data_IF_430580394774
#
_entry.id   IF_430580394774
#
_cell.length_a   1.000
_cell.length_b   1.000
_cell.length_c   1.000
_cell.angle_alpha   90.00
_cell.angle_beta   90.00
_cell.angle_gamma   90.00
#
_symmetry.space_group_name_H-M   'P 1'
#
loop_
_entity.id
_entity.type
_entity.pdbx_description
1 polymer ?
#
# COMPACT_ATOMS: atom_id res chain seq x y z
N UNK A 1 34.56 18.38 -12.56
CA UNK A 1 33.28 19.59 -13.02
C UNK A 1 32.94 19.71 -11.70
N UNK A 2 32.75 21.18 -11.70
CA UNK A 2 32.14 21.85 -11.42
C UNK A 2 30.46 21.30 -10.75
N UNK A 3 29.72 22.09 -9.84
CA UNK A 3 28.83 21.56 -9.76
C UNK A 3 27.32 21.87 -10.78
N UNK A 4 27.00 21.08 -11.05
CA UNK A 4 25.72 20.80 -12.31
C UNK A 4 24.70 20.81 -12.38
N UNK A 5 23.42 21.43 -12.40
CA UNK A 5 22.01 21.31 -11.81
C UNK A 5 21.91 20.26 -13.17
N UNK A 6 20.54 19.39 -12.57
CA UNK A 6 19.99 18.78 -13.59
C UNK A 6 18.40 18.78 -13.55
N UNK A 7 17.32 18.72 -14.74
CA UNK A 7 16.40 18.52 -15.01
C UNK A 7 15.55 17.89 -14.18
N UNK A 8 14.69 18.28 -13.22
CA UNK A 8 13.18 17.55 -12.95
C UNK A 8 12.53 17.33 -13.67
N UNK A 9 11.16 16.63 -13.50
CA UNK A 9 9.81 16.57 -14.50
C UNK A 9 8.97 17.89 -14.00
N UNK A 10 9.22 18.32 -13.15
CA UNK A 10 8.82 19.67 -12.14
C UNK A 10 9.67 20.36 -11.21
N UNK A 11 9.62 21.60 -11.22
CA UNK A 11 10.45 22.38 -10.32
C UNK A 11 9.46 23.60 -9.80
N UNK A 12 8.29 23.67 -9.69
CA UNK A 12 7.14 24.75 -9.44
C UNK A 12 6.33 24.82 -8.28
N UNK A 13 6.04 26.17 -7.61
CA UNK A 13 5.66 26.35 -6.13
C UNK A 13 4.59 24.91 -6.03
N UNK A 14 4.08 24.58 -7.08
CA UNK A 14 2.53 23.97 -6.79
C UNK A 14 3.52 22.39 -6.46
N UNK A 15 4.21 21.28 -7.59
CA UNK A 15 4.53 20.59 -7.75
C UNK A 15 6.14 20.31 -8.14
N UNK A 16 6.83 19.52 -7.24
CA UNK A 16 7.99 19.56 -7.07
C UNK A 16 8.40 17.84 -7.42
N UNK A 17 9.23 17.47 -8.48
CA UNK A 17 9.26 16.07 -7.96
C UNK A 17 11.18 16.03 -7.78
N UNK A 18 11.69 14.72 -7.17
CA UNK A 18 12.93 14.55 -6.67
C UNK A 18 13.39 12.91 -7.22
N UNK A 19 14.30 13.37 -7.86
CA UNK A 19 14.82 11.70 -8.65
C UNK A 19 16.16 12.22 -8.92
N UNK A 20 17.40 12.45 -8.02
CA UNK A 20 18.57 13.01 -8.43
C UNK A 20 19.27 11.63 -9.07
N UNK A 21 20.08 11.82 -9.90
CA UNK A 21 21.25 11.41 -11.03
C UNK A 21 22.08 10.18 -10.57
N UNK A 22 22.46 9.22 -10.08
CA UNK A 22 23.25 8.06 -9.75
C UNK A 22 24.58 8.03 -10.23
N UNK A 23 25.48 7.96 -9.36
CA UNK A 23 26.72 7.27 -9.96
C UNK A 23 26.41 6.19 -10.92
N UNK A 24 26.79 6.65 -12.52
CA UNK A 24 27.72 5.72 -13.21
C UNK A 24 26.27 5.89 -14.65
N UNK A 25 25.15 6.45 -14.16
CA UNK A 25 23.85 7.02 -14.69
C UNK A 25 24.42 7.67 -16.32
N UNK A 26 24.06 7.38 -17.69
CA UNK A 26 24.16 7.80 -18.50
C UNK A 26 23.60 9.13 -18.68
N UNK A 27 24.23 10.26 -19.10
CA UNK A 27 23.50 11.74 -19.08
C UNK A 27 23.50 12.66 -20.39
N UNK A 28 22.60 13.27 -20.77
CA UNK A 28 23.35 14.54 -21.74
C UNK A 28 23.41 15.71 -21.58
N UNK A 29 24.27 16.24 -21.62
CA UNK A 29 24.42 17.64 -21.06
C UNK A 29 23.96 18.87 -22.18
N UNK A 30 23.47 19.70 -21.86
CA UNK A 30 23.13 20.92 -22.68
C UNK A 30 23.99 22.06 -22.27
N UNK A 31 24.62 23.07 -23.21
CA UNK A 31 25.88 23.48 -22.75
C UNK A 31 24.81 24.38 -23.85
N UNK A 32 24.41 25.94 -23.45
CA UNK A 32 23.87 26.67 -23.82
C UNK A 32 25.13 27.79 -24.67
N UNK A 33 25.01 28.07 -26.11
CA UNK A 33 26.21 28.72 -26.78
C UNK A 33 27.77 27.95 -26.10
N UNK A 34 27.48 26.70 -26.47
CA UNK A 34 28.60 25.47 -26.31
C UNK A 34 29.68 25.81 -25.31
N UNK A 35 29.19 26.63 -24.07
CA UNK A 35 30.05 26.40 -22.62
C UNK A 35 29.39 25.87 -21.84
N UNK A 36 30.30 25.39 -21.18
CA UNK A 36 30.28 24.07 -20.09
C UNK A 36 29.68 24.87 -18.60
N UNK A 37 30.56 25.72 -18.49
CA UNK A 37 30.16 26.67 -17.01
C UNK A 37 28.87 26.72 -17.27
N UNK A 38 27.69 26.78 -18.21
CA UNK A 38 26.41 27.13 -17.78
C UNK A 38 25.98 25.63 -18.32
N UNK A 39 26.28 24.70 -18.48
CA UNK A 39 25.83 22.91 -18.48
C UNK A 39 24.94 23.07 -17.40
N UNK A 40 23.67 22.19 -18.17
CA UNK A 40 22.12 21.80 -17.47
C UNK A 40 22.71 19.96 -17.79
N UNK A 41 22.27 19.20 -16.97
CA UNK A 41 22.01 17.55 -17.52
C UNK A 41 20.30 17.87 -18.18
N UNK A 42 20.32 17.23 -18.81
CA UNK A 42 19.05 17.39 -19.82
C UNK A 42 18.22 16.48 -19.40
N UNK A 43 18.63 15.06 -19.15
CA UNK A 43 18.10 13.69 -18.72
C UNK A 43 18.93 12.43 -18.58
N UNK A 44 18.54 11.47 -18.72
CA UNK A 44 19.43 10.56 -18.87
C UNK A 44 19.19 9.59 -20.31
N UNK A 45 19.72 8.51 -19.87
CA UNK A 45 19.41 7.65 -21.39
C UNK A 45 19.89 5.94 -20.94
N UNK A 46 18.97 5.04 -21.34
CA UNK A 46 19.59 3.63 -20.90
C UNK A 46 20.58 3.10 -21.50
N UNK A 47 21.23 2.94 -20.65
CA UNK A 47 22.83 1.80 -21.27
C UNK A 47 22.33 0.31 -20.99
N UNK A 48 23.71 0.04 -21.58
CA UNK A 48 23.63 -1.96 -21.66
C UNK A 48 24.07 -2.01 -20.09
N UNK A 49 24.30 -1.29 -18.95
CA UNK A 49 24.52 -1.77 -17.48
C UNK A 49 23.15 -1.67 -16.99
N UNK A 50 22.54 -0.96 -17.48
CA UNK A 50 21.19 -0.02 -16.78
C UNK A 50 19.65 -0.26 -18.21
N UNK A 51 19.37 -1.22 -18.71
CA UNK A 51 18.56 -1.24 -19.62
C UNK A 51 17.57 -0.51 -19.03
N UNK A 52 16.21 -0.33 -20.13
CA UNK A 52 15.36 -0.09 -19.86
C UNK A 52 14.48 -1.22 -19.00
N UNK A 53 13.65 -0.78 -18.09
CA UNK A 53 13.00 -1.48 -17.56
C UNK A 53 11.52 -2.49 -17.73
N UNK A 54 11.37 -1.94 -18.53
CA UNK A 54 10.08 -2.26 -20.07
C UNK A 54 10.40 -2.29 -21.39
N UNK A 55 10.12 -3.41 -21.77
CA UNK A 55 9.57 -3.45 -23.51
C UNK A 55 8.29 -2.95 -24.15
N UNK A 56 7.55 -2.67 -23.38
CA UNK A 56 5.69 -2.87 -23.90
C UNK A 56 5.57 -1.09 -23.71
N UNK A 57 4.83 -0.68 -24.54
CA UNK A 57 4.47 0.87 -24.58
C UNK A 57 2.66 0.93 -23.90
N UNK A 58 2.63 -0.80 -23.19
CA UNK A 58 1.09 -0.50 -22.68
C UNK A 58 2.11 -0.55 -20.81
N UNK A 59 3.49 -0.23 -20.84
CA UNK A 59 3.82 0.09 -19.57
C UNK A 59 4.04 0.66 -18.82
N UNK A 60 3.93 1.50 -17.57
CA UNK A 60 4.46 2.52 -17.22
C UNK A 60 4.92 1.67 -15.79
N UNK A 61 6.46 1.70 -15.93
CA UNK A 61 7.08 0.93 -14.73
C UNK A 61 8.31 2.13 -13.88
N UNK A 62 8.38 2.19 -12.62
CA UNK A 62 9.67 2.40 -12.25
C UNK A 62 9.94 1.41 -11.25
N UNK A 63 11.76 0.90 -11.31
CA UNK A 63 12.31 -0.02 -10.50
C UNK A 63 13.27 0.77 -9.68
N UNK A 64 13.49 0.21 -8.75
CA UNK A 64 14.08 0.47 -7.74
C UNK A 64 15.40 -0.23 -7.26
N UNK A 65 16.40 -0.32 -6.77
CA UNK A 65 17.63 -1.20 -6.84
C UNK A 65 17.55 -1.86 -6.05
N UNK A 66 16.57 -2.48 -5.00
CA UNK A 66 16.31 -3.31 -4.40
C UNK A 66 15.56 -4.42 -4.84
N UNK A 67 14.71 -3.85 -6.14
CA UNK A 67 13.71 -4.91 -7.05
C UNK A 67 12.32 -4.05 -6.50
N UNK A 68 11.98 -3.23 -5.47
CA UNK A 68 10.54 -3.08 -5.59
C UNK A 68 10.24 -2.26 -7.24
N UNK A 69 8.87 -2.36 -7.09
CA UNK A 69 8.60 -1.98 -8.54
C UNK A 69 7.23 -0.85 -8.32
N UNK A 70 6.73 -0.23 -8.75
CA UNK A 70 5.69 0.65 -8.85
C UNK A 70 5.41 0.49 -10.56
N UNK A 71 4.69 0.09 -10.90
CA UNK A 71 4.06 -0.20 -12.15
C UNK A 71 2.24 -0.40 -12.56
N UNK A 72 2.08 0.65 -13.74
CA UNK A 72 0.65 0.77 -14.60
C UNK A 72 0.93 -0.58 -15.80
N UNK A 73 0.22 -1.61 -15.39
CA UNK A 73 0.09 -2.05 -16.82
C UNK A 73 -1.26 -2.34 -17.19
N UNK A 74 -1.64 -1.64 -18.34
CA UNK A 74 -2.73 -0.77 -19.37
C UNK A 74 -3.53 -2.46 -20.14
N UNK A 75 -2.60 -3.45 -20.59
CA UNK A 75 -3.37 -4.43 -21.26
C UNK A 75 -4.34 -5.41 -20.22
N UNK A 76 -3.30 -5.51 -18.70
CA UNK A 76 -4.56 -6.08 -17.24
C UNK A 76 -5.39 -4.81 -17.30
N UNK A 77 -4.76 -4.10 -17.06
CA UNK A 77 -5.54 -2.58 -16.34
C UNK A 77 -4.75 -2.46 -14.70
N UNK A 78 -4.28 -3.23 -14.50
CA UNK A 78 -3.35 -3.55 -13.26
C UNK A 78 -2.45 -2.29 -12.42
N UNK A 79 -2.73 -1.55 -11.30
CA UNK A 79 -1.81 -0.88 -10.59
C UNK A 79 -0.95 -1.86 -9.72
N UNK A 80 0.44 -2.32 -9.87
CA UNK A 80 1.04 -2.76 -9.29
C UNK A 80 2.20 -2.06 -7.93
N UNK A 81 1.96 -2.15 -6.58
CA UNK A 81 2.80 -1.53 -5.88
C UNK A 81 3.62 -2.83 -5.43
N UNK A 82 4.91 -3.40 -5.87
CA UNK A 82 5.65 -4.52 -5.38
C UNK A 82 6.44 -4.03 -4.55
N UNK A 83 6.78 -4.01 -3.15
CA UNK A 83 8.03 -3.43 -2.20
C UNK A 83 8.52 -4.63 -1.54
N UNK A 84 9.72 -5.09 -1.81
CA UNK A 84 10.60 -6.31 -1.65
C UNK A 84 10.27 -6.75 -0.18
N UNK A 85 11.78 -6.72 0.84
CA UNK A 85 11.65 -6.60 2.58
C UNK A 85 11.10 -5.18 3.22
N UNK A 86 11.04 -4.30 2.45
CA UNK A 86 10.78 -2.35 2.61
C UNK A 86 9.56 -2.51 3.37
N UNK A 87 8.71 -1.57 3.21
CA UNK A 87 7.55 -1.52 3.78
C UNK A 87 6.91 -0.46 3.13
N UNK A 88 5.40 -0.78 2.66
CA UNK A 88 4.50 0.88 2.06
C UNK A 88 3.61 1.12 3.14
N UNK A 89 3.63 2.51 3.64
CA UNK A 89 3.30 3.85 4.26
C UNK A 89 2.20 4.11 4.06
N UNK A 90 0.88 4.22 4.29
CA UNK A 90 0.20 5.67 3.69
C UNK A 90 -0.31 6.49 4.94
N UNK A 91 -0.32 7.33 5.11
CA UNK A 91 -0.27 8.32 5.95
C UNK A 91 -1.61 9.69 6.04
N UNK A 92 -2.47 9.53 6.36
CA UNK A 92 -3.90 10.53 6.08
C UNK A 92 -4.74 11.14 6.86
N UNK A 93 -5.39 11.85 6.30
CA UNK A 93 -6.56 12.07 7.36
C UNK A 93 -7.94 11.21 7.38
N UNK A 94 -8.19 10.32 6.15
CA UNK A 94 -9.07 9.97 5.91
C UNK A 94 -8.63 8.88 4.31
N UNK A 95 -8.98 7.26 4.81
CA UNK A 95 -8.57 6.62 3.54
C UNK A 95 -10.04 5.97 3.12
N UNK A 96 -10.29 5.36 1.71
CA UNK A 96 -11.21 4.62 1.59
C UNK A 96 -10.74 3.34 0.74
N UNK A 97 -11.23 2.22 1.30
CA UNK A 97 -11.09 1.08 -0.67
C UNK A 97 -12.07 0.79 -0.59
N UNK A 98 -12.65 1.11 -1.50
CA UNK A 98 -13.76 0.43 -2.70
C UNK A 98 -13.77 -0.28 -3.63
N UNK A 99 -14.51 -2.29 -3.22
CA UNK A 99 -13.95 -3.16 -4.39
C UNK A 99 -15.47 -4.03 -4.71
N UNK A 100 -15.36 -4.04 -5.73
CA UNK A 100 -17.05 -4.67 -6.00
C UNK A 100 -17.40 -5.72 -5.38
N UNK A 101 -15.96 -6.53 -5.29
CA UNK A 101 -15.62 -7.95 -5.36
C UNK A 101 -15.36 -8.46 -4.02
N UNK A 102 -13.89 -8.31 -3.15
CA UNK A 102 -13.39 -8.37 -2.55
C UNK A 102 -12.15 -7.78 -1.97
N UNK A 103 -11.82 -8.10 -0.59
CA UNK A 103 -10.76 -7.32 -0.26
C UNK A 103 -9.92 -8.39 0.19
N UNK A 104 -8.56 -8.69 0.37
CA UNK A 104 -7.87 -9.85 0.68
C UNK A 104 -6.60 -8.94 1.71
N UNK A 105 -6.78 -9.41 2.97
CA UNK A 105 -5.83 -8.63 3.87
C UNK A 105 -4.70 -9.98 4.44
N UNK A 106 -3.39 -10.86 3.72
CA UNK A 106 -3.04 -11.86 3.63
C UNK A 106 -1.53 -11.35 4.26
N UNK A 107 -1.69 -11.66 5.82
CA UNK A 107 -1.00 -10.98 7.15
C UNK A 107 -0.59 -11.91 8.17
N UNK A 108 0.35 -12.59 8.32
CA UNK A 108 0.22 -13.14 10.34
C UNK A 108 -0.38 -12.27 11.23
N UNK A 109 -0.87 -10.61 10.99
CA UNK A 109 -1.74 -10.07 11.87
C UNK A 109 -1.78 -8.84 11.74
N UNK A 110 -3.13 -8.46 11.84
CA UNK A 110 -3.90 -7.39 11.24
C UNK A 110 -4.28 -6.41 12.88
N UNK A 111 -3.86 -5.34 12.87
CA UNK A 111 -4.08 -4.33 13.96
C UNK A 111 -4.94 -3.04 13.52
N UNK A 112 -6.18 -3.24 13.98
CA UNK A 112 -7.14 -1.98 13.90
C UNK A 112 -7.13 -1.77 15.18
N UNK A 113 -6.60 -0.33 15.41
CA UNK A 113 -6.87 0.13 16.96
C UNK A 113 -8.09 0.61 17.20
N UNK A 114 -9.52 1.41 16.69
CA UNK A 114 -10.12 1.78 16.40
C UNK A 114 -11.08 0.86 16.43
N UNK A 115 -12.52 1.67 16.82
CA UNK A 115 -13.71 0.46 16.30
C UNK A 115 -13.69 -0.04 14.76
N UNK A 116 -14.43 -1.56 15.04
CA UNK A 116 -14.39 -2.24 13.81
C UNK A 116 -16.06 -2.59 13.18
N UNK A 117 -16.63 -1.89 12.59
CA UNK A 117 -17.59 -1.90 12.45
C UNK A 117 -18.05 -2.98 11.15
N UNK A 118 -18.45 -4.01 11.06
CA UNK A 118 -18.55 -5.15 10.11
C UNK A 118 -20.30 -5.56 9.97
N UNK A 119 -20.77 -5.25 9.03
CA UNK A 119 -22.32 -5.17 8.67
C UNK A 119 -22.48 -6.50 8.36
N UNK A 120 -21.33 -7.55 7.31
CA UNK A 120 -21.77 -8.63 7.10
C UNK A 120 -21.48 -9.74 8.09
N UNK A 121 -21.69 -10.91 8.20
CA UNK A 121 -21.38 -12.13 9.02
C UNK A 121 -19.45 -11.82 9.12
N UNK A 122 -19.30 -12.51 10.67
CA UNK A 122 -17.49 -12.85 11.01
C UNK A 122 -17.38 -13.98 11.26
N UNK A 123 -16.37 -14.78 10.21
CA UNK A 123 -16.20 -16.16 10.39
C UNK A 123 -14.73 -16.31 11.23
N UNK A 124 -14.75 -16.40 12.26
CA UNK A 124 -13.23 -16.86 12.62
C UNK A 124 -12.95 -18.41 12.80
N UNK A 125 -11.51 -18.47 12.55
CA UNK A 125 -11.32 -19.73 12.16
C UNK A 125 -10.64 -20.59 13.42
N UNK A 126 -10.55 -19.26 14.51
CA UNK A 126 -9.84 -19.96 15.75
C UNK A 126 -10.63 -19.09 17.11
N UNK A 127 -10.00 -18.39 17.92
CA UNK A 127 -10.68 -18.04 19.31
C UNK A 127 -10.97 -16.90 19.16
N UNK A 128 -12.05 -15.82 19.65
CA UNK A 128 -12.08 -14.41 19.27
C UNK A 128 -11.93 -14.06 21.90
N UNK A 129 -11.23 -13.87 21.56
CA UNK A 129 -10.52 -13.35 23.07
C UNK A 129 -10.65 -12.10 23.19
N UNK A 130 -11.38 -11.31 24.62
CA UNK A 130 -11.59 -9.91 24.54
C UNK A 130 -11.92 -10.02 26.56
N UNK A 131 -10.70 -9.44 26.93
CA UNK A 131 -11.12 -8.85 28.13
C UNK A 131 -12.49 -7.92 28.75
N UNK A 132 -13.79 -7.88 28.10
CA UNK A 132 -14.76 -7.17 28.14
C UNK A 132 -15.70 -8.18 27.38
N UNK A 133 -17.18 -7.55 27.45
CA UNK A 133 -18.08 -8.73 27.26
C UNK A 133 -18.65 -9.09 25.99
N UNK A 134 -18.70 -10.10 25.69
CA UNK A 134 -19.28 -10.68 24.60
C UNK A 134 -20.68 -10.63 24.13
N UNK A 135 -21.35 -9.62 23.53
CA UNK A 135 -23.15 -9.31 22.97
C UNK A 135 -23.24 -9.99 21.93
N UNK A 136 -24.46 -10.57 22.06
CA UNK A 136 -25.43 -11.06 20.70
C UNK A 136 -26.67 -10.55 21.13
N UNK A 137 -26.94 -9.20 20.46
CA UNK A 137 -28.36 -8.80 21.01
C UNK A 137 -28.33 -8.08 22.59
N UNK A 138 -29.28 -8.45 23.30
CA UNK A 138 -29.48 -8.26 24.65
C UNK A 138 -28.34 -8.96 25.90
N UNK A 139 -27.96 -10.45 25.22
CA UNK A 139 -27.38 -11.33 25.60
C UNK A 139 -25.65 -11.41 25.47
N UNK A 140 -25.54 -11.30 26.98
CA UNK A 140 -24.01 -11.52 27.26
C UNK A 140 -23.66 -13.10 27.32
N UNK A 141 -22.58 -13.09 26.48
CA UNK A 141 -21.49 -14.26 27.10
C UNK A 141 -21.39 -14.81 28.80
N UNK A 142 -20.88 -13.82 29.46
CA UNK A 142 -20.09 -14.11 30.73
C UNK A 142 -21.60 -14.09 31.63
N UNK A 143 -22.38 -13.47 31.61
CA UNK A 143 -23.21 -13.26 32.42
C UNK A 143 -24.80 -14.15 32.41
N UNK A 144 -25.21 -14.37 30.90
CA UNK A 144 -26.26 -15.16 30.35
C UNK A 144 -26.35 -15.90 31.67
N UNK A 145 -28.32 -16.22 31.74
CA UNK A 145 -28.04 -17.26 32.68
C UNK A 145 -29.56 -18.44 31.93
N UNK A 146 -29.66 -19.57 32.89
CA UNK A 146 -30.67 -20.26 32.00
C UNK A 146 -31.54 -20.96 33.27
N UNK A 147 -33.17 -20.63 32.77
CA UNK A 147 -34.07 -20.99 34.16
C UNK A 147 -34.22 -22.79 33.83
N UNK A 148 -34.23 -23.44 34.88
CA UNK A 148 -34.42 -24.85 34.90
C UNK A 148 -35.91 -25.05 35.06
N UNK A 149 -35.82 -26.82 34.13
CA UNK A 149 -37.59 -26.91 33.96
C UNK A 149 -37.76 -28.35 34.16
N UNK A 150 -36.71 -28.79 35.23
CA UNK A 150 -37.28 -30.01 36.35
C UNK A 150 -36.27 -31.06 35.63
N UNK A 151 -35.89 -32.28 36.19
CA UNK A 151 -34.82 -33.31 36.20
C UNK A 151 -34.62 -33.77 34.64
N UNK A 152 -35.47 -33.68 34.00
CA UNK A 152 -35.30 -34.28 32.51
C UNK A 152 -35.48 -33.37 31.21
N UNK A 153 -36.02 -32.12 31.83
CA UNK A 153 -36.32 -31.10 30.13
C UNK A 153 -35.41 -30.23 30.19
N UNK A 154 -34.92 -29.62 29.06
CA UNK A 154 -33.81 -29.30 28.31
C UNK A 154 -34.29 -27.04 29.25
N UNK A 155 -32.85 -26.71 29.31
CA UNK A 155 -33.12 -26.10 29.88
C UNK A 155 -33.50 -24.56 28.82
N UNK A 156 -34.12 -23.54 29.62
CA UNK A 156 -34.48 -22.26 28.44
C UNK A 156 -33.03 -21.85 27.46
N UNK A 157 -34.11 -21.15 26.71
CA UNK A 157 -32.55 -20.27 25.92
C UNK A 157 -31.72 -19.05 26.70
N UNK A 158 -30.86 -19.32 26.32
CA UNK A 158 -30.02 -18.06 27.11
C UNK A 158 -30.66 -17.37 27.64
N UNK A 159 -30.91 -16.73 28.96
CA UNK A 159 -31.24 -15.33 28.97
C UNK A 159 -30.38 -14.00 29.68
N UNK A 160 -30.94 -13.20 29.47
CA UNK A 160 -30.14 -11.67 30.08
C UNK A 160 -29.77 -12.11 31.44
#
# INVERSE_FOLDING_TARGET
>A
TDWIPWLERRAGPGVRSWCAPEPGEQVVLACPYGDPGQALVLGSLYQDRFPAPADSRLRQRTEYADGSIVEYDQETGTLNVHVGSGKVTVTCASAQVIASESIVLDTPSIKATGNLDVTGAISAGKDISTPAEIKAGAIGLKAHTHTAQGPTAPTTPAQA
#
